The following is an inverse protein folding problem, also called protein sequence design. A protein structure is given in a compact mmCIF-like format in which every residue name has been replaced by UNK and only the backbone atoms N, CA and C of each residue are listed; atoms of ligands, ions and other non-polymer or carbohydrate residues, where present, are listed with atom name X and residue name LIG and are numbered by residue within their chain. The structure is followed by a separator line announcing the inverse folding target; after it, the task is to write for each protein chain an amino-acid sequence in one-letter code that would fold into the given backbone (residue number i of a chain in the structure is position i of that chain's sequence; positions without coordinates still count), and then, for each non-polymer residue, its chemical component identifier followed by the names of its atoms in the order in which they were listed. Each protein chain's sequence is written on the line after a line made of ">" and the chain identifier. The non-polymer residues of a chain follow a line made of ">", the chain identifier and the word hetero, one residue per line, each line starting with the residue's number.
data_IF_063114652829
#
_entry.id   IF_063114652829
#
_cell.length_a   1.000
_cell.length_b   1.000
_cell.length_c   1.000
_cell.angle_alpha   90.00
_cell.angle_beta   90.00
_cell.angle_gamma   90.00
#
_symmetry.space_group_name_H-M   'P 1'
#
loop_
_entity.id
_entity.type
_entity.pdbx_description
1 polymer ?
#
# COMPACT_ATOMS: atom_id res chain seq x y z
N UNK A 1 -29.30 -43.02 -6.40
CA UNK A 1 -28.56 -43.70 -7.45
C UNK A 1 -28.76 -42.99 -8.91
N UNK A 2 -27.34 -42.58 -9.07
CA UNK A 2 -27.14 -42.62 -10.58
C UNK A 2 -25.57 -41.93 -10.39
N UNK A 3 -24.77 -42.91 -10.41
CA UNK A 3 -23.53 -42.21 -10.90
C UNK A 3 -23.26 -42.35 -12.01
N UNK A 4 -22.09 -41.58 -12.93
CA UNK A 4 -21.62 -41.11 -14.08
C UNK A 4 -20.43 -40.95 -13.98
N UNK A 5 -19.35 -41.83 -14.46
CA UNK A 5 -17.83 -41.42 -14.44
C UNK A 5 -17.76 -40.41 -15.48
N UNK A 6 -16.67 -39.54 -15.72
CA UNK A 6 -16.15 -39.31 -16.55
C UNK A 6 -14.71 -39.32 -16.72
N UNK A 7 -13.83 -40.00 -18.04
CA UNK A 7 -12.29 -40.48 -18.02
C UNK A 7 -11.46 -39.40 -18.52
N UNK A 8 -10.21 -39.56 -17.89
CA UNK A 8 -9.07 -39.13 -18.49
C UNK A 8 -8.79 -39.38 -19.90
N UNK A 9 -8.61 -38.42 -20.42
CA UNK A 9 -7.64 -38.45 -21.56
C UNK A 9 -6.41 -37.75 -21.57
N UNK A 10 -5.44 -38.13 -21.07
CA UNK A 10 -3.61 -38.18 -21.36
C UNK A 10 -3.59 -38.15 -22.89
N UNK A 11 -3.16 -36.93 -23.43
CA UNK A 11 -2.13 -36.74 -25.10
C UNK A 11 -0.90 -36.74 -24.34
N UNK A 12 0.09 -37.39 -24.63
CA UNK A 12 1.14 -37.41 -25.15
C UNK A 12 1.86 -36.83 -26.26
N UNK A 13 2.28 -35.94 -26.07
CA UNK A 13 2.84 -35.74 -27.56
C UNK A 13 4.77 -35.32 -27.25
N UNK A 14 5.42 -36.26 -27.77
CA UNK A 14 7.09 -36.13 -27.85
C UNK A 14 7.94 -36.13 -28.94
N UNK A 15 8.33 -34.86 -29.22
CA UNK A 15 10.02 -35.03 -29.48
C UNK A 15 9.49 -34.56 -31.05
N UNK A 16 11.11 -33.05 -31.13
CA UNK A 16 11.95 -34.17 -32.09
C UNK A 16 13.12 -32.72 -32.60
N UNK A 17 14.33 -32.96 -31.99
CA UNK A 17 15.41 -32.37 -31.68
C UNK A 17 15.93 -32.25 -33.23
N UNK A 18 16.27 -31.12 -34.14
CA UNK A 18 17.01 -31.31 -34.66
C UNK A 18 18.01 -29.81 -35.33
N UNK A 19 19.12 -29.91 -34.61
CA UNK A 19 20.30 -28.95 -35.11
C UNK A 19 20.76 -29.05 -36.27
N UNK A 20 20.91 -27.64 -36.52
CA UNK A 20 22.14 -27.64 -37.74
C UNK A 20 22.84 -27.06 -37.66
N UNK A 21 24.33 -26.34 -37.56
CA UNK A 21 25.45 -25.25 -38.27
C UNK A 21 25.10 -25.00 -39.21
N UNK A 22 25.53 -23.54 -39.73
CA UNK A 22 27.07 -23.34 -40.03
C UNK A 22 26.64 -22.18 -41.00
N UNK A 23 27.48 -21.29 -41.57
CA UNK A 23 27.91 -20.48 -42.46
C UNK A 23 28.33 -19.40 -42.37
N UNK A 24 29.01 -18.48 -42.69
CA UNK A 24 29.80 -16.66 -42.45
C UNK A 24 29.14 -16.45 -43.50
N UNK A 25 29.41 -15.11 -43.60
CA UNK A 25 29.56 -14.04 -44.89
C UNK A 25 29.89 -13.96 -45.77
N UNK A 26 30.55 -13.37 -46.49
CA UNK A 26 30.96 -11.58 -46.10
C UNK A 26 30.14 -10.26 -46.92
N UNK A 27 30.38 -9.27 -47.08
CA UNK A 27 30.02 -7.70 -47.23
C UNK A 27 30.56 -7.46 -48.70
N UNK A 28 29.58 -6.52 -49.18
CA UNK A 28 30.41 -5.82 -49.98
C UNK A 28 29.36 -4.27 -50.91
N UNK A 29 29.94 -3.28 -49.97
CA UNK A 29 29.95 -1.81 -50.46
C UNK A 29 29.14 -1.47 -52.05
N UNK A 30 28.56 -0.39 -51.91
CA UNK A 30 28.95 1.26 -52.83
C UNK A 30 28.34 1.86 -52.77
N UNK A 31 28.00 3.13 -52.84
CA UNK A 31 26.86 3.89 -53.25
C UNK A 31 27.37 4.55 -54.22
N UNK A 32 27.00 5.54 -55.21
CA UNK A 32 26.25 6.92 -55.06
C UNK A 32 25.36 7.35 -55.49
N UNK A 33 24.39 8.87 -54.73
CA UNK A 33 23.34 9.72 -55.74
C UNK A 33 23.02 9.69 -57.31
N UNK A 34 22.22 10.97 -57.16
CA UNK A 34 21.55 11.91 -57.95
C UNK A 34 20.82 12.85 -57.72
N UNK A 35 20.18 13.54 -57.60
CA UNK A 35 19.69 14.64 -57.76
C UNK A 35 18.49 14.51 -58.77
N UNK A 36 17.35 15.05 -58.65
CA UNK A 36 16.63 16.74 -58.71
C UNK A 36 15.22 16.73 -59.08
N UNK A 37 14.58 17.55 -58.75
CA UNK A 37 13.57 18.06 -59.07
C UNK A 37 11.99 18.09 -58.25
N UNK A 38 12.17 19.56 -57.83
CA UNK A 38 10.95 19.87 -57.01
C UNK A 38 9.28 20.08 -58.25
N UNK A 39 8.51 20.38 -57.07
CA UNK A 39 6.85 20.51 -57.24
C UNK A 39 6.44 21.20 -55.92
N UNK A 40 6.01 22.21 -55.72
CA UNK A 40 5.12 22.33 -54.05
C UNK A 40 3.96 22.79 -55.47
N UNK A 41 2.86 23.04 -54.70
CA UNK A 41 1.50 23.09 -53.83
C UNK A 41 0.47 22.30 -53.95
N UNK A 42 0.39 21.69 -53.36
CA UNK A 42 -1.23 21.52 -52.77
C UNK A 42 -1.84 21.90 -51.34
N UNK A 43 -2.46 22.54 -50.96
CA UNK A 43 -2.87 22.65 -49.28
C UNK A 43 -4.28 21.46 -49.42
N UNK A 44 -4.58 20.52 -48.50
CA UNK A 44 -5.40 20.14 -47.69
C UNK A 44 -5.63 20.62 -46.29
N UNK A 45 -6.23 21.19 -46.10
CA UNK A 45 -6.63 21.44 -44.64
C UNK A 45 -6.83 20.17 -44.04
N UNK A 46 -6.50 19.53 -42.63
CA UNK A 46 -7.12 18.79 -41.60
C UNK A 46 -7.55 19.52 -40.69
N UNK A 47 -8.53 19.79 -40.13
CA UNK A 47 -8.90 20.14 -39.08
C UNK A 47 -8.48 19.77 -38.24
N UNK A 48 -6.67 19.62 -37.37
CA UNK A 48 -6.75 18.69 -36.04
C UNK A 48 -7.81 19.38 -35.28
N UNK A 49 -8.37 18.91 -34.44
CA UNK A 49 -9.30 18.78 -33.52
C UNK A 49 -7.61 19.69 -32.62
N UNK A 50 -7.52 20.31 -31.34
CA UNK A 50 -6.97 21.05 -30.65
C UNK A 50 -6.86 20.19 -29.38
N UNK A 51 -5.82 19.09 -29.32
CA UNK A 51 -5.61 19.00 -27.56
C UNK A 51 -4.70 19.60 -27.37
N UNK A 52 -4.98 20.39 -26.88
CA UNK A 52 -4.12 21.49 -25.72
C UNK A 52 -3.23 20.86 -25.35
N UNK A 53 -1.77 21.31 -25.87
CA UNK A 53 -0.97 20.86 -25.28
C UNK A 53 -0.37 21.37 -24.18
N UNK A 54 -1.10 20.30 -22.87
CA UNK A 54 -0.90 20.71 -21.59
C UNK A 54 0.39 20.38 -20.80
N UNK A 55 1.74 20.14 -21.87
CA UNK A 55 2.83 20.11 -21.17
C UNK A 55 2.88 18.87 -20.27
N UNK A 56 1.91 17.98 -20.14
CA UNK A 56 2.41 16.57 -19.14
C UNK A 56 2.46 15.97 -20.29
N UNK A 57 3.33 14.78 -20.13
CA UNK A 57 3.34 13.25 -20.17
C UNK A 57 2.51 12.91 -20.82
N UNK A 58 2.95 11.28 -21.86
CA UNK A 58 1.91 10.81 -22.11
C UNK A 58 1.60 10.01 -21.35
N UNK A 59 2.19 9.30 -20.40
CA UNK A 59 2.10 8.37 -19.62
C UNK A 59 3.00 8.44 -18.07
N UNK A 60 2.42 8.02 -17.28
CA UNK A 60 2.99 8.54 -15.65
C UNK A 60 3.06 6.81 -14.92
N UNK A 61 4.31 6.65 -14.49
CA UNK A 61 3.99 5.13 -13.74
C UNK A 61 4.11 4.99 -11.98
N UNK A 62 2.87 4.97 -11.84
CA UNK A 62 2.27 4.89 -10.11
C UNK A 62 2.60 3.31 -9.66
N UNK A 63 3.46 3.46 -8.45
CA UNK A 63 3.63 2.45 -7.85
C UNK A 63 3.36 2.89 -6.19
N UNK A 64 2.06 1.96 -5.64
CA UNK A 64 1.33 2.24 -4.67
C UNK A 64 1.25 0.91 -3.46
N UNK A 65 0.03 0.83 -2.64
CA UNK A 65 -0.06 -0.15 -1.80
C UNK A 65 -1.37 -0.77 -2.63
N UNK A 66 -1.38 -2.07 -2.66
CA UNK A 66 -2.44 -2.78 -3.03
C UNK A 66 -3.91 -2.62 -2.45
N UNK A 67 -4.67 -1.87 -3.39
CA UNK A 67 -6.26 -1.81 -2.63
C UNK A 67 -6.34 -0.28 -1.90
N UNK A 68 -5.54 0.51 -2.78
CA UNK A 68 -5.25 1.63 -2.02
C UNK A 68 -5.97 3.03 -2.62
N UNK A 69 -6.14 2.91 -3.88
CA UNK A 69 -6.90 3.60 -4.43
C UNK A 69 -7.99 3.10 -4.98
N UNK A 70 -9.19 4.30 -5.36
CA UNK A 70 -10.30 3.59 -6.10
C UNK A 70 -9.36 3.75 -7.80
N UNK A 71 -9.68 2.73 -8.22
CA UNK A 71 -8.89 2.85 -9.65
C UNK A 71 -10.24 3.46 -11.02
N UNK A 72 -11.03 3.90 -10.46
CA UNK A 72 -12.08 4.90 -11.34
C UNK A 72 -11.30 6.23 -11.31
N UNK A 73 -10.50 6.73 -10.31
CA UNK A 73 -9.82 7.97 -10.59
C UNK A 73 -8.79 8.16 -11.34
N UNK A 74 -7.70 6.80 -11.74
CA UNK A 74 -6.98 6.31 -12.74
C UNK A 74 -7.48 6.79 -14.06
N UNK A 75 -8.79 6.15 -13.96
CA UNK A 75 -9.59 6.16 -15.38
C UNK A 75 -9.92 7.35 -16.07
N UNK A 76 -10.50 8.11 -14.95
CA UNK A 76 -10.82 9.30 -15.14
C UNK A 76 -9.82 10.51 -14.86
N UNK A 77 -8.94 10.15 -14.56
CA UNK A 77 -7.63 11.25 -14.72
C UNK A 77 -6.95 10.94 -16.17
N UNK A 78 -6.35 9.73 -16.47
CA UNK A 78 -6.67 9.19 -17.46
C UNK A 78 -7.55 10.39 -18.64
N UNK A 79 -8.65 9.39 -18.84
CA UNK A 79 -9.67 10.67 -19.56
C UNK A 79 -9.95 12.40 -19.53
N UNK A 80 -9.44 12.84 -18.39
CA UNK A 80 -9.72 14.20 -18.63
C UNK A 80 -8.47 14.68 -19.00
N UNK A 81 -7.23 14.31 -19.19
CA UNK A 81 -5.79 15.10 -18.71
C UNK A 81 -4.88 13.90 -20.02
N UNK A 82 -5.25 13.26 -20.35
CA UNK A 82 -4.60 12.54 -21.75
C UNK A 82 -3.16 11.84 -21.19
N UNK A 83 -3.20 11.52 -20.17
CA UNK A 83 -1.85 10.68 -19.35
C UNK A 83 -2.19 9.53 -19.13
N UNK A 84 -1.57 8.59 -19.64
CA UNK A 84 -1.62 6.79 -19.38
C UNK A 84 -1.20 6.40 -18.12
N UNK A 85 -2.08 6.17 -16.89
CA UNK A 85 -1.58 5.57 -15.79
C UNK A 85 -1.31 4.14 -16.10
N UNK A 86 0.06 3.96 -15.59
CA UNK A 86 1.08 2.45 -15.21
C UNK A 86 0.93 2.32 -14.17
N UNK A 87 0.00 1.40 -13.56
CA UNK A 87 0.14 1.03 -11.67
C UNK A 87 0.33 -0.06 -11.91
N UNK A 88 1.51 -0.26 -10.90
CA UNK A 88 2.06 -1.29 -10.19
C UNK A 88 1.79 -1.46 -8.57
N UNK A 89 1.77 -2.37 -7.76
CA UNK A 89 1.58 -2.68 -6.61
C UNK A 89 2.93 -3.20 -5.65
N UNK A 90 2.82 -2.98 -4.36
CA UNK A 90 3.90 -3.61 -3.50
C UNK A 90 2.92 -4.16 -2.09
N UNK A 91 3.70 -4.64 -1.36
CA UNK A 91 3.16 -5.23 0.03
C UNK A 91 3.42 -4.71 1.04
N UNK A 92 4.80 -3.85 1.20
CA UNK A 92 5.44 -3.41 2.14
C UNK A 92 6.32 -2.30 1.61
N UNK A 93 6.87 -1.45 2.60
CA UNK A 93 7.80 -0.49 2.83
C UNK A 93 8.82 -0.92 2.31
N UNK A 94 9.38 -1.80 2.65
CA UNK A 94 10.92 -2.55 2.44
C UNK A 94 10.86 -3.41 0.98
N UNK A 95 9.54 -3.65 0.71
CA UNK A 95 9.75 -4.34 -0.70
C UNK A 95 9.71 -3.24 -2.02
N UNK A 96 9.09 -1.67 -1.68
CA UNK A 96 9.05 -0.87 -2.38
C UNK A 96 10.72 -0.29 -2.28
N UNK A 97 11.52 -0.14 -1.40
CA UNK A 97 12.75 0.78 -1.43
C UNK A 97 13.95 -0.44 -1.71
N UNK A 98 13.82 -1.65 -1.57
CA UNK A 98 14.80 -2.85 -1.95
C UNK A 98 14.36 -2.86 -3.81
N UNK A 99 13.17 -2.34 -3.93
CA UNK A 99 13.13 -2.37 -5.66
C UNK A 99 13.40 -0.99 -6.20
N UNK A 100 13.27 0.33 -5.49
CA UNK A 100 14.08 1.56 -6.01
C UNK A 100 15.27 1.10 -5.88
N UNK A 101 16.29 0.77 -4.92
CA UNK A 101 17.60 0.41 -4.55
C UNK A 101 18.49 -0.38 -6.05
N UNK A 102 17.50 -1.45 -6.19
CA UNK A 102 17.42 -2.29 -7.39
C UNK A 102 18.08 -1.52 -9.07
N UNK A 103 17.74 -0.55 -8.60
CA UNK A 103 17.94 0.58 -9.89
C UNK A 103 16.33 0.24 -10.63
N UNK A 104 15.25 -0.01 -9.89
CA UNK A 104 13.58 0.08 -11.03
C UNK A 104 13.61 1.84 -11.41
N UNK A 105 14.44 2.41 -12.13
CA UNK A 105 14.45 3.95 -12.32
C UNK A 105 12.71 4.12 -13.13
N UNK A 106 11.90 3.31 -13.46
CA UNK A 106 10.44 2.94 -13.77
C UNK A 106 9.21 4.05 -13.20
N UNK A 107 9.86 4.15 -12.01
CA UNK A 107 8.26 4.97 -11.44
C UNK A 107 8.95 5.92 -10.80
N UNK A 108 7.53 6.83 -11.50
CA UNK A 108 7.56 8.58 -11.29
C UNK A 108 7.24 8.59 -9.99
N UNK A 109 5.98 8.57 -9.17
CA UNK A 109 4.76 8.66 -8.40
C UNK A 109 4.89 7.11 -7.11
N UNK A 110 5.08 7.48 -6.08
CA UNK A 110 5.26 6.04 -4.98
C UNK A 110 4.52 6.71 -3.53
N UNK A 111 4.28 5.66 -2.76
CA UNK A 111 3.38 6.02 -1.58
C UNK A 111 3.93 5.59 -0.36
N UNK A 112 5.21 6.25 0.60
CA UNK A 112 5.72 5.76 1.12
C UNK A 112 5.04 5.91 2.63
N UNK A 113 4.90 5.30 3.83
CA UNK A 113 4.83 5.87 5.21
C UNK A 113 6.07 6.93 5.34
N UNK A 114 5.77 7.07 6.68
CA UNK A 114 6.27 8.62 7.20
C UNK A 114 8.06 8.17 7.37
N UNK A 115 8.37 6.56 8.28
CA UNK A 115 9.61 6.69 8.43
C UNK A 115 10.16 6.20 7.58
N UNK A 116 9.23 5.83 6.08
CA UNK A 116 9.99 5.46 4.83
C UNK A 116 10.69 6.52 4.27
N UNK A 117 9.68 7.32 4.49
CA UNK A 117 10.38 8.89 3.64
C UNK A 117 11.02 9.37 4.10
N UNK A 118 11.64 9.32 5.66
CA UNK A 118 12.39 9.85 5.90
C UNK A 118 13.91 9.23 5.75
N UNK A 119 13.99 7.81 5.26
CA UNK A 119 15.04 7.20 4.99
C UNK A 119 15.08 6.79 3.46
N UNK A 120 14.19 7.28 2.85
CA UNK A 120 14.37 7.23 0.97
C UNK A 120 14.99 8.78 1.06
N UNK A 121 14.44 9.90 1.86
CA UNK A 121 15.41 10.96 1.75
C UNK A 121 16.73 10.94 1.92
N UNK A 122 17.38 10.39 2.87
CA UNK A 122 18.81 10.07 3.43
C UNK A 122 19.24 9.40 2.16
N UNK A 123 18.38 8.82 1.04
CA UNK A 123 19.31 7.74 0.23
C UNK A 123 19.09 8.59 -0.90
N UNK A 124 18.59 9.72 -0.63
CA UNK A 124 18.61 10.37 -2.28
C UNK A 124 17.70 10.13 -2.97
N UNK A 125 16.46 8.89 -2.58
CA UNK A 125 15.91 8.46 -3.70
C UNK A 125 14.81 9.31 -4.10
N UNK A 126 14.51 9.85 -3.25
CA UNK A 126 12.91 11.24 -3.47
C UNK A 126 13.39 12.64 -4.48
N UNK A 127 12.31 13.12 -5.39
CA UNK A 127 12.68 14.23 -5.59
C UNK A 127 11.78 15.43 -4.89
N UNK A 128 12.56 16.62 -4.79
CA UNK A 128 12.12 17.64 -4.54
C UNK A 128 10.94 18.46 -4.89
N UNK A 129 9.94 18.63 -4.59
CA UNK A 129 8.56 19.12 -5.65
C UNK A 129 8.41 20.40 -5.22
N UNK A 130 7.68 20.98 -6.07
CA UNK A 130 7.19 22.37 -6.34
C UNK A 130 5.88 22.48 -6.39
N UNK A 131 5.28 23.32 -4.83
CA UNK A 131 4.49 22.83 -4.37
C UNK A 131 3.73 24.43 -5.15
N UNK A 132 3.84 25.26 -6.11
CA UNK A 132 3.16 26.06 -6.94
C UNK A 132 2.43 25.20 -7.96
N UNK A 133 2.91 23.82 -8.08
CA UNK A 133 2.11 22.80 -9.03
C UNK A 133 0.91 21.87 -8.17
N UNK A 134 0.94 22.17 -7.26
CA UNK A 134 0.39 21.52 -6.57
C UNK A 134 -0.40 22.44 -4.95
N UNK A 135 -1.19 23.34 -5.90
CA UNK A 135 -2.44 24.10 -5.41
C UNK A 135 -3.43 23.62 -3.95
N UNK A 136 -4.19 22.20 -4.57
CA UNK A 136 -4.37 21.44 -3.46
C UNK A 136 -4.24 21.05 -2.20
N UNK A 137 -2.59 21.38 -2.59
CA UNK A 137 -1.96 20.71 -0.41
C UNK A 137 -2.78 21.75 0.05
N UNK A 138 -3.08 23.06 0.21
CA UNK A 138 -3.89 24.12 1.20
C UNK A 138 -5.23 23.18 1.47
N UNK A 139 -5.64 22.66 1.12
CA UNK A 139 -7.16 21.74 1.28
C UNK A 139 -6.71 20.39 3.04
N UNK A 140 -5.47 20.45 3.04
CA UNK A 140 -4.81 19.60 3.88
C UNK A 140 -4.70 20.00 5.66
N UNK A 141 -5.50 19.02 6.57
CA UNK A 141 -5.61 19.09 7.37
C UNK A 141 -4.20 20.13 7.92
N UNK A 142 -3.23 21.21 8.69
CA UNK A 142 -2.30 21.31 9.22
C UNK A 142 -1.40 20.43 10.02
N UNK A 143 -2.39 19.83 10.86
CA UNK A 143 -1.91 18.67 11.37
C UNK A 143 -0.66 17.62 11.03
N UNK A 144 -0.88 17.24 9.51
CA UNK A 144 -0.43 16.47 8.86
C UNK A 144 0.42 17.06 7.70
N UNK A 145 0.72 18.58 7.78
CA UNK A 145 1.68 19.24 6.99
C UNK A 145 2.96 19.54 8.26
N UNK A 146 4.08 19.94 7.53
CA UNK A 146 5.06 20.02 8.29
C UNK A 146 5.71 18.85 8.91
N UNK A 147 5.56 17.45 8.67
CA UNK A 147 6.34 16.58 9.40
C UNK A 147 7.71 16.34 9.92
N UNK A 148 8.14 16.07 10.91
CA UNK A 148 9.43 16.02 11.24
C UNK A 148 10.39 15.43 10.16
N UNK A 149 9.78 14.20 9.59
CA UNK A 149 10.55 13.62 8.08
C UNK A 149 10.33 14.07 7.30
N UNK A 150 9.94 15.40 6.79
CA UNK A 150 9.87 15.57 5.68
C UNK A 150 9.36 17.09 6.05
N UNK A 151 10.16 18.12 6.44
CA UNK A 151 9.76 19.38 7.08
C UNK A 151 9.60 20.11 6.16
N UNK A 152 8.68 20.82 6.09
CA UNK A 152 8.18 21.78 4.95
C UNK A 152 7.86 20.67 3.48
N UNK A 153 7.85 20.15 3.86
CA UNK A 153 6.71 19.19 2.46
C UNK A 153 7.57 19.15 1.83
N UNK A 154 8.93 19.35 1.64
CA UNK A 154 10.08 19.23 0.36
C UNK A 154 9.96 18.15 -0.53
N UNK A 155 9.35 16.89 0.01
CA UNK A 155 9.26 16.02 -1.12
C UNK A 155 8.18 15.28 -1.35
N UNK A 156 7.11 15.50 -0.54
CA UNK A 156 6.01 14.54 -0.27
C UNK A 156 5.14 15.43 0.22
N UNK A 157 3.96 14.49 -0.07
CA UNK A 157 2.67 15.51 0.47
C UNK A 157 1.65 14.26 1.43
N UNK A 158 0.48 14.76 2.12
CA UNK A 158 0.01 13.45 2.98
C UNK A 158 -0.99 13.01 2.23
N UNK A 159 -1.38 11.38 2.19
CA UNK A 159 -2.51 11.08 1.07
C UNK A 159 -3.15 10.26 2.11
N UNK A 160 -3.28 9.16 3.03
CA UNK A 160 -3.90 8.99 4.09
C UNK A 160 -3.37 8.79 5.30
N UNK A 161 -3.96 8.72 6.29
CA UNK A 161 -3.55 7.58 7.44
C UNK A 161 -4.22 6.70 8.00
N UNK A 162 -3.93 5.61 9.15
CA UNK A 162 -4.67 5.27 9.86
C UNK A 162 -4.08 4.70 11.35
N UNK A 163 -5.02 3.56 11.76
CA UNK A 163 -3.67 2.96 13.23
C UNK A 163 -4.39 1.39 13.03
N UNK A 164 -2.62 0.91 13.84
CA UNK A 164 -3.01 -0.78 13.01
C UNK A 164 -3.24 -0.95 14.99
N UNK A 165 -4.08 -2.56 14.62
CA UNK A 165 -4.72 -2.78 15.83
C UNK A 165 -5.33 -4.42 15.30
N UNK A 166 -6.55 -4.90 15.70
CA UNK A 166 -7.18 -6.29 15.79
C UNK A 166 -8.16 -6.27 15.47
N UNK A 167 -8.44 -6.40 14.32
CA UNK A 167 -10.09 -6.75 13.18
C UNK A 167 -10.31 -8.14 14.22
N UNK A 168 -11.68 -9.34 14.13
CA UNK A 168 -11.89 -9.90 15.10
C UNK A 168 -13.45 -9.82 14.25
N UNK A 169 -13.93 -11.74 14.52
CA UNK A 169 -15.36 -12.23 14.44
C UNK A 169 -15.82 -11.76 15.77
N UNK A 170 -16.79 -11.03 15.40
CA UNK A 170 -17.55 -11.14 16.71
C UNK A 170 -18.37 -12.06 17.66
N UNK A 171 -18.76 -13.08 16.91
CA UNK A 171 -19.73 -13.98 17.09
C UNK A 171 -18.22 -15.25 17.79
N UNK A 172 -16.90 -14.84 17.41
CA UNK A 172 -15.78 -15.64 18.63
C UNK A 172 -15.65 -14.66 19.45
N UNK A 173 -15.31 -13.51 19.65
CA UNK A 173 -14.96 -12.56 20.57
C UNK A 173 -16.32 -12.97 22.00
N UNK A 174 -17.66 -12.72 21.28
CA UNK A 174 -18.85 -12.30 22.36
C UNK A 174 -18.45 -11.80 23.15
N UNK A 175 -19.14 -11.68 24.30
CA UNK A 175 -19.10 -10.41 25.55
C UNK A 175 -17.88 -9.86 25.77
N UNK A 176 -16.53 -10.39 24.86
CA UNK A 176 -15.36 -9.92 25.46
C UNK A 176 -14.81 -9.75 24.30
N UNK A 177 -14.97 -8.64 24.03
CA UNK A 177 -13.93 -7.83 22.81
C UNK A 177 -12.28 -8.26 22.86
N UNK A 178 -11.61 -8.56 22.43
CA UNK A 178 -10.09 -8.56 22.56
C UNK A 178 -9.60 -7.19 22.56
N UNK A 179 -8.77 -6.71 23.42
CA UNK A 179 -7.78 -5.16 24.46
C UNK A 179 -7.14 -5.53 24.26
N UNK A 180 -5.94 -6.31 24.20
CA UNK A 180 -4.64 -6.79 24.05
C UNK A 180 -3.66 -7.92 22.81
N UNK A 181 -2.95 -7.19 22.74
CA UNK A 181 -1.58 -7.58 22.00
C UNK A 181 -1.77 -9.90 22.20
N UNK A 182 -2.21 -9.85 23.32
CA UNK A 182 -2.26 -10.90 24.07
C UNK A 182 -3.08 -11.95 23.31
N UNK A 183 -3.99 -12.00 22.67
CA UNK A 183 -4.63 -12.76 21.82
C UNK A 183 -4.31 -13.16 20.68
N UNK A 184 -3.28 -12.41 19.86
CA UNK A 184 -2.58 -12.94 19.00
C UNK A 184 -0.87 -13.51 19.17
N UNK A 185 -0.49 -12.96 20.57
CA UNK A 185 1.07 -13.41 20.99
C UNK A 185 0.89 -15.05 22.31
N UNK A 186 0.08 -14.68 23.27
CA UNK A 186 0.14 -15.75 24.36
C UNK A 186 -0.52 -16.71 23.67
N UNK A 187 0.01 -17.87 23.74
CA UNK A 187 0.01 -19.64 23.09
C UNK A 187 -1.89 -20.05 23.82
N UNK A 188 -1.86 -19.52 25.20
CA UNK A 188 -3.34 -20.03 25.22
C UNK A 188 -4.38 -19.16 24.79
N UNK A 189 -4.31 -17.70 24.60
CA UNK A 189 -5.04 -16.93 24.11
C UNK A 189 -5.25 -16.96 22.40
N UNK A 190 -4.07 -17.55 22.18
CA UNK A 190 -4.31 -17.41 20.59
C UNK A 190 -4.72 -18.55 19.71
N UNK A 191 -4.28 -19.53 20.55
CA UNK A 191 -5.07 -21.23 20.16
C UNK A 191 -6.64 -21.04 20.09
N UNK A 192 -7.37 -20.12 21.00
CA UNK A 192 -9.08 -20.05 20.93
C UNK A 192 -9.11 -19.37 19.29
N UNK A 193 -8.51 -18.79 19.36
CA UNK A 193 -8.76 -17.90 17.78
C UNK A 193 -8.16 -18.85 16.64
N UNK A 194 -7.18 -19.44 16.80
CA UNK A 194 -6.58 -20.58 16.03
C UNK A 194 -7.45 -21.75 15.29
N UNK A 195 -8.20 -21.94 16.38
CA UNK A 195 -9.45 -23.25 16.57
C UNK A 195 -10.47 -22.73 16.09
N UNK A 196 -10.81 -21.46 16.15
CA UNK A 196 -12.11 -20.71 15.58
C UNK A 196 -12.42 -20.76 14.12
N UNK A 197 -10.93 -20.69 13.70
CA UNK A 197 -10.82 -20.18 12.35
C UNK A 197 -9.20 -19.89 11.45
N UNK A 198 -8.64 -19.06 12.67
CA UNK A 198 -7.14 -19.04 12.40
C UNK A 198 -6.78 -17.84 12.50
N UNK A 199 -5.39 -17.00 12.49
CA UNK A 199 -5.14 -16.09 12.63
C UNK A 199 -4.35 -15.66 11.65
N UNK A 200 -4.93 -14.37 10.58
CA UNK A 200 -3.55 -13.72 10.34
C UNK A 200 -2.65 -12.30 11.14
N UNK A 201 -1.54 -12.72 10.21
CA UNK A 201 -0.84 -11.27 10.59
C UNK A 201 -0.04 -10.38 9.61
N UNK A 202 -0.25 -9.14 9.43
CA UNK A 202 0.44 -8.48 8.09
C UNK A 202 2.21 -8.84 7.98
N UNK A 203 1.86 -9.07 6.83
CA UNK A 203 3.53 -9.26 6.00
C UNK A 203 4.48 -8.21 6.00
N UNK A 204 4.02 -7.79 7.19
CA UNK A 204 4.91 -6.78 7.62
C UNK A 204 6.21 -6.79 9.17
N UNK A 205 7.77 -6.41 8.77
CA UNK A 205 8.62 -6.74 9.85
C UNK A 205 7.86 -5.51 10.74
N UNK A 206 7.91 -4.12 10.74
CA UNK A 206 7.78 -3.18 11.28
C UNK A 206 6.74 -3.65 12.26
N UNK A 207 5.65 -3.84 11.52
CA UNK A 207 4.15 -3.66 12.06
C UNK A 207 4.06 -4.91 12.83
N UNK A 208 4.69 -6.56 12.73
CA UNK A 208 4.46 -7.62 13.51
C UNK A 208 5.70 -8.01 14.69
N UNK A 209 6.70 -6.88 14.50
CA UNK A 209 8.21 -6.73 15.31
C UNK A 209 7.27 -5.77 16.29
N UNK A 210 6.61 -4.45 16.05
CA UNK A 210 6.44 -3.71 16.65
C UNK A 210 5.43 -4.06 17.60
N UNK A 211 4.37 -4.76 17.20
CA UNK A 211 3.14 -5.17 18.07
C UNK A 211 3.52 -6.24 19.39
N UNK A 212 4.67 -7.00 18.68
CA UNK A 212 5.29 -7.70 19.90
C UNK A 212 5.93 -7.26 21.17
N UNK A 213 6.74 -5.64 20.44
CA UNK A 213 7.29 -5.16 21.25
C UNK A 213 6.36 -4.44 22.12
N UNK A 214 5.13 -3.99 22.07
CA UNK A 214 3.93 -3.11 22.20
C UNK A 214 3.44 -4.63 23.82
N UNK A 215 3.11 -5.53 23.23
CA UNK A 215 2.65 -6.55 24.24
C UNK A 215 3.55 -7.17 25.20
N UNK A 216 5.20 -7.01 25.27
CA UNK A 216 6.28 -6.89 26.24
C UNK A 216 6.17 -5.18 26.66
N UNK A 217 5.49 -4.42 26.59
CA UNK A 217 5.85 -3.02 27.37
C UNK A 217 7.38 -2.26 26.98
N UNK A 218 7.38 -2.38 25.48
CA UNK A 218 8.52 -1.39 24.49
C UNK A 218 7.66 -0.78 23.91
N UNK A 219 8.33 0.34 23.44
CA UNK A 219 8.35 0.85 22.22
C UNK A 219 8.03 0.30 20.65
N UNK A 220 7.19 0.55 20.05
CA UNK A 220 7.71 0.33 18.63
C UNK A 220 8.69 0.63 17.92
N UNK A 221 9.51 1.71 18.26
CA UNK A 221 10.82 2.07 17.92
C UNK A 221 11.97 1.66 18.65
N UNK A 222 11.82 1.06 19.81
CA UNK A 222 13.19 -0.02 20.11
C UNK A 222 14.00 -0.58 19.80
N UNK A 223 15.10 0.00 20.25
CA UNK A 223 16.47 -0.38 19.42
C UNK A 223 17.77 -1.29 19.77
N UNK A 224 17.05 -1.59 21.46
CA UNK A 224 17.87 -2.64 21.99
C UNK A 224 17.78 -4.02 21.49
N UNK A 225 19.00 -4.70 21.56
CA UNK A 225 19.02 -6.09 20.72
C UNK A 225 18.18 -7.13 21.41
N UNK A 226 18.17 -6.92 23.21
CA UNK A 226 17.64 -7.81 23.68
C UNK A 226 16.31 -7.82 23.77
N UNK A 227 15.46 -6.74 23.87
CA UNK A 227 14.22 -6.28 23.86
C UNK A 227 14.05 -6.65 22.49
N UNK A 228 14.62 -6.66 21.17
CA UNK A 228 14.44 -7.27 19.93
C UNK A 228 14.42 -8.80 20.22
N UNK A 229 15.41 -9.51 20.57
CA UNK A 229 15.53 -10.97 20.99
C UNK A 229 14.49 -11.35 21.62
N UNK A 230 13.76 -11.06 22.51
CA UNK A 230 12.19 -11.42 23.21
C UNK A 230 11.23 -11.30 22.19
N UNK A 231 10.96 -10.05 21.48
CA UNK A 231 9.85 -10.07 20.86
C UNK A 231 10.22 -10.97 19.73
N UNK A 232 11.14 -11.14 18.86
CA UNK A 232 11.27 -12.76 18.60
C UNK A 232 10.90 -13.71 19.05
N UNK A 233 11.40 -14.06 20.08
CA UNK A 233 10.62 -15.54 20.80
C UNK A 233 9.11 -15.48 21.34
N UNK A 234 8.46 -14.26 21.37
CA UNK A 234 7.20 -14.25 21.86
C UNK A 234 6.37 -14.14 19.75
N UNK A 235 7.11 -13.70 19.05
CA UNK A 235 6.80 -14.20 17.49
C UNK A 235 6.83 -15.57 17.15
N UNK A 236 8.14 -16.38 17.68
CA UNK A 236 8.28 -17.54 17.21
C UNK A 236 7.37 -18.72 18.19
N UNK A 237 6.81 -18.20 19.69
CA UNK A 237 5.80 -19.11 20.34
C UNK A 237 4.57 -18.89 19.99
N UNK A 238 4.05 -17.66 19.26
CA UNK A 238 3.19 -17.35 18.84
C UNK A 238 2.63 -18.32 17.31
N UNK A 239 3.81 -18.59 16.46
CA UNK A 239 3.68 -19.09 15.22
C UNK A 239 3.19 -20.51 14.82
N UNK A 240 2.87 -21.39 15.37
CA UNK A 240 2.34 -22.05 15.52
C UNK A 240 0.80 -21.87 15.82
N UNK A 241 0.18 -20.93 15.61
CA UNK A 241 -1.13 -20.53 15.75
C UNK A 241 -1.17 -19.63 14.63
N UNK A 242 -0.53 -18.82 13.82
CA UNK A 242 -0.94 -18.04 12.71
C UNK A 242 -0.87 -19.15 11.40
N UNK A 243 -1.95 -19.02 10.76
CA UNK A 243 -2.86 -19.79 9.96
C UNK A 243 -1.98 -18.74 8.74
N UNK A 244 -1.80 -17.26 8.29
CA UNK A 244 -1.02 -16.96 7.12
C UNK A 244 -0.53 -15.50 7.54
N UNK A 245 0.67 -15.08 6.84
CA UNK A 245 1.32 -13.90 7.00
C UNK A 245 0.59 -13.32 5.64
N UNK A 246 -0.28 -12.27 5.87
CA UNK A 246 -0.77 -11.76 4.35
C UNK A 246 -1.48 -10.32 5.02
N UNK A 247 -0.76 -9.28 4.07
CA UNK A 247 -0.71 -7.86 4.05
C UNK A 247 -1.55 -7.55 2.56
N UNK A 248 -1.60 -8.25 1.20
CA UNK A 248 -2.24 -7.52 0.41
C UNK A 248 -3.58 -8.52 -0.14
N UNK A 249 -4.58 -7.80 -0.12
CA UNK A 249 -6.16 -8.13 -0.22
C UNK A 249 -6.52 -8.84 0.81
N UNK A 250 -6.34 -8.77 1.96
CA UNK A 250 -6.44 -9.55 3.08
C UNK A 250 -8.05 -9.82 3.64
N UNK A 251 -8.18 -8.18 3.79
CA UNK A 251 -10.05 -7.63 3.80
C UNK A 251 -10.77 -8.76 2.99
N UNK A 252 -10.67 -8.98 1.49
CA UNK A 252 -11.59 -9.06 0.31
C UNK A 252 -10.96 -10.74 0.68
N UNK A 253 -10.06 -11.27 0.49
CA UNK A 253 -9.76 -13.03 0.71
C UNK A 253 -10.03 -13.06 1.64
N UNK A 254 -10.21 -12.99 3.18
CA UNK A 254 -9.65 -13.38 4.37
C UNK A 254 -10.80 -13.07 5.45
N UNK A 255 -10.86 -11.56 5.50
CA UNK A 255 -11.81 -11.01 6.17
C UNK A 255 -13.61 -11.40 5.88
N UNK A 256 -13.70 -10.55 5.24
CA UNK A 256 -14.70 -10.28 4.45
C UNK A 256 -15.94 -12.08 4.39
N UNK A 257 -14.85 -12.96 4.02
CA UNK A 257 -15.33 -13.98 3.30
C UNK A 257 -15.33 -15.26 4.70
N UNK A 258 -14.75 -14.79 6.18
CA UNK A 258 -14.41 -15.88 7.12
C UNK A 258 -13.31 -16.57 7.48
N UNK A 259 -12.72 -16.62 6.13
CA UNK A 259 -11.45 -17.42 6.58
C UNK A 259 -10.54 -17.40 7.69
N UNK A 260 -10.55 -16.30 8.27
CA UNK A 260 -9.41 -16.05 9.37
C UNK A 260 -10.72 -15.73 10.39
N UNK A 261 -10.63 -16.07 12.24
CA UNK A 261 -11.22 -15.42 13.04
C UNK A 261 -10.75 -14.53 13.98
N UNK A 262 -9.63 -13.75 13.24
CA UNK A 262 -8.73 -12.41 13.87
C UNK A 262 -7.35 -12.68 12.93
N UNK A 263 -7.40 -11.15 12.93
CA UNK A 263 -6.37 -10.50 12.60
C UNK A 263 -5.67 -9.37 12.86
N UNK A 264 -4.54 -9.22 12.82
CA UNK A 264 -3.33 -8.09 12.83
C UNK A 264 -3.84 -7.27 11.93
N UNK A 265 -4.61 -5.99 11.71
CA UNK A 265 -4.88 -5.46 10.87
C UNK A 265 -4.60 -3.52 10.96
N UNK A 266 -4.91 -3.25 9.55
CA UNK A 266 -4.63 -1.99 9.20
C UNK A 266 -6.14 -1.49 9.61
N UNK A 267 -6.56 -0.35 9.97
CA UNK A 267 -7.84 0.27 10.55
C UNK A 267 -8.81 0.02 9.38
N UNK A 268 -8.68 0.57 8.13
CA UNK A 268 -8.91 0.73 6.66
C UNK A 268 -9.54 -0.70 6.69
N UNK A 269 -8.87 -1.54 6.22
CA UNK A 269 -9.29 -3.04 5.82
C UNK A 269 -10.16 -3.54 6.59
N UNK A 270 -9.94 -3.07 8.21
CA UNK A 270 -10.64 -3.82 8.99
C UNK A 270 -12.05 -2.85 9.02
N UNK A 271 -12.05 -1.65 8.59
CA UNK A 271 -13.23 -0.75 8.59
C UNK A 271 -14.26 -0.88 7.35
N UNK A 272 -13.52 -1.66 6.20
CA UNK A 272 -13.95 -2.21 5.32
C UNK A 272 -14.77 -3.49 5.54
N UNK A 273 -14.31 -4.82 6.12
CA UNK A 273 -14.70 -5.86 6.79
C UNK A 273 -15.89 -5.69 7.50
N UNK A 274 -15.97 -4.48 8.05
CA UNK A 274 -17.23 -4.30 9.19
C UNK A 274 -18.29 -3.88 8.47
N UNK A 275 -18.11 -3.09 7.24
CA UNK A 275 -18.81 -2.30 6.69
C UNK A 275 -19.95 -3.15 5.82
N UNK A 276 -19.20 -3.89 4.68
CA UNK A 276 -19.10 -4.92 3.75
C UNK A 276 -19.76 -6.24 4.73
N UNK A 277 -19.95 -6.31 5.92
CA UNK A 277 -20.64 -7.25 6.37
C UNK A 277 -21.62 -6.87 7.67
N UNK A 278 -21.98 -5.78 7.32
CA UNK A 278 -22.79 -5.00 8.03
C UNK A 278 -24.22 -5.47 7.88
N UNK A 279 -25.23 -5.86 8.72
CA UNK A 279 -26.41 -5.83 8.64
C UNK A 279 -27.61 -4.89 9.13
N UNK A 280 -28.16 -3.70 8.47
CA UNK A 280 -28.89 -2.85 8.22
C UNK A 280 -30.13 -3.58 9.93
N UNK A 281 -30.75 -4.60 9.92
CA UNK A 281 -31.65 -5.40 9.85
C UNK A 281 -31.39 -5.44 11.45
N UNK A 282 -30.21 -6.19 12.05
CA UNK A 282 -29.93 -6.56 13.46
C UNK A 282 -29.05 -5.34 14.21
N UNK A 283 -28.67 -4.51 13.09
CA UNK A 283 -27.86 -3.26 13.23
C UNK A 283 -26.15 -3.93 13.94
N UNK A 284 -25.71 -4.95 13.36
CA UNK A 284 -24.81 -5.65 13.39
C UNK A 284 -23.01 -6.20 12.33
N UNK A 285 -22.36 -6.05 12.58
CA UNK A 285 -21.41 -6.81 11.52
C UNK A 285 -21.26 -8.32 12.29
N UNK A 286 -20.60 -8.78 11.52
CA UNK A 286 -19.49 -9.66 11.80
C UNK A 286 -18.56 -9.73 11.98
N UNK A 287 -17.61 -8.25 11.74
CA UNK A 287 -16.26 -8.30 12.42
C UNK A 287 -16.24 -7.01 13.30
N UNK A 288 -15.20 -6.92 14.13
CA UNK A 288 -15.11 -5.62 15.06
C UNK A 288 -13.33 -5.18 14.93
N UNK A 289 -13.19 -3.84 15.34
CA UNK A 289 -11.80 -3.90 15.31
C UNK A 289 -11.41 -2.65 16.56
N UNK A 290 -10.61 -3.36 17.49
CA UNK A 290 -9.88 -2.75 18.26
C UNK A 290 -8.43 -2.44 18.96
N UNK A 291 -8.08 -1.13 18.69
CA UNK A 291 -6.52 -0.62 19.25
C UNK A 291 -6.54 -1.33 21.03
N UNK A 292 -5.31 -2.19 20.52
CA UNK A 292 -5.08 -2.51 22.00
C UNK A 292 -4.28 -1.73 22.96
N UNK A 293 -5.15 -2.00 24.59
CA UNK A 293 -4.37 -1.05 25.39
C UNK A 293 -2.90 -1.09 25.68
N UNK A 294 -2.12 -1.65 25.26
CA UNK A 294 -0.61 -1.77 25.42
C UNK A 294 -0.28 -0.84 24.17
N UNK A 295 -0.84 0.13 23.45
CA UNK A 295 -1.03 1.22 22.48
C UNK A 295 -0.66 -0.09 21.33
N UNK A 296 -0.96 1.43 20.01
CA UNK A 296 -0.36 0.45 18.69
C UNK A 296 0.06 1.43 17.71
N UNK A 297 0.37 1.49 16.37
CA UNK A 297 1.09 2.27 15.36
C UNK A 297 -0.46 2.79 15.02
N UNK A 298 0.08 4.58 15.00
CA UNK A 298 -0.58 5.49 14.23
C UNK A 298 0.41 5.85 12.75
N UNK A 299 0.33 5.82 11.80
CA UNK A 299 0.80 6.28 10.69
C UNK A 299 0.10 6.98 9.65
N UNK A 300 0.92 7.13 8.79
CA UNK A 300 0.95 8.34 7.24
C UNK A 300 1.42 7.90 6.39
N UNK A 301 1.00 7.70 5.28
CA UNK A 301 1.29 7.51 4.50
C UNK A 301 1.36 8.98 3.12
N UNK A 302 2.44 9.11 2.66
CA UNK A 302 2.56 10.44 1.81
C UNK A 302 2.94 10.44 0.00
N UNK A 303 2.03 11.00 -0.93
CA UNK A 303 2.53 10.78 -2.03
C UNK A 303 4.07 11.22 -2.27
N UNK A 304 4.96 11.02 -3.28
CA UNK A 304 5.96 10.92 -3.31
C UNK A 304 6.32 10.97 -4.74
N UNK A 305 7.49 12.09 -5.14
CA UNK A 305 7.92 11.83 -6.35
C UNK A 305 9.40 11.12 -6.40
N UNK A 306 9.27 10.30 -7.04
CA UNK A 306 11.11 9.46 -7.38
C UNK A 306 11.86 10.43 -7.74
N UNK A 307 13.51 10.50 -7.41
CA UNK A 307 14.66 11.24 -7.78
C UNK A 307 15.01 10.82 -9.32
N UNK A 308 14.47 9.91 -9.66
CA UNK A 308 14.78 9.51 -10.99
C UNK A 308 13.74 9.58 -12.44
N UNK A 309 12.28 10.22 -11.30
CA UNK A 309 11.49 10.51 -12.65
C UNK A 309 11.76 11.81 -13.50
N UNK A 310 11.79 11.85 -14.84
CA UNK A 310 11.79 12.61 -15.80
C UNK A 310 10.69 13.19 -15.70
N UNK A 311 9.65 12.91 -15.48
CA UNK A 311 7.74 13.06 -15.35
C UNK A 311 7.74 14.15 -14.31
N UNK A 312 8.71 14.86 -13.65
CA UNK A 312 7.83 15.63 -12.22
C UNK A 312 6.45 16.31 -12.74
N UNK A 313 6.89 17.20 -13.82
CA UNK A 313 6.06 17.99 -13.45
C UNK A 313 4.39 17.01 -14.03
N UNK A 314 4.24 15.98 -14.60
CA UNK A 314 3.41 15.68 -14.38
C UNK A 314 2.59 14.78 -13.50
N UNK A 315 3.45 14.18 -12.52
CA UNK A 315 3.46 13.82 -10.73
C UNK A 315 2.95 14.69 -10.14
N UNK A 316 3.45 15.69 -10.00
CA UNK A 316 2.88 16.96 -9.38
C UNK A 316 1.42 17.09 -9.68
N UNK A 317 1.38 17.50 -10.98
CA UNK A 317 -0.20 17.59 -11.53
C UNK A 317 -0.88 16.23 -10.85
N UNK A 318 -0.92 15.04 -10.93
CA UNK A 318 -1.03 13.71 -10.29
C UNK A 318 -1.67 13.96 -8.66
N UNK A 319 -0.50 14.44 -8.25
CA UNK A 319 -0.26 14.60 -7.00
C UNK A 319 -1.54 15.86 -6.63
N UNK A 320 -1.45 16.75 -7.11
CA UNK A 320 -2.76 17.70 -7.18
C UNK A 320 -4.20 17.04 -7.27
N UNK A 321 -4.28 16.46 -8.75
CA UNK A 321 -5.52 16.01 -8.61
C UNK A 321 -5.97 14.86 -7.48
N UNK A 322 -5.17 14.06 -6.86
CA UNK A 322 -5.38 13.01 -5.88
C UNK A 322 -5.92 14.18 -4.37
N UNK A 323 -5.01 15.10 -4.09
CA UNK A 323 -5.60 16.18 -3.04
C UNK A 323 -7.07 17.12 -3.44
N UNK A 324 -7.91 16.97 -4.31
CA UNK A 324 -8.36 17.37 -4.83
C UNK A 324 -9.87 17.16 -3.82
N UNK A 325 -10.64 17.50 -2.75
CA UNK A 325 -11.33 17.36 -2.05
C UNK A 325 -12.33 16.17 -2.59
N UNK A 326 -13.18 16.47 -4.11
CA UNK A 326 -13.53 14.96 -4.01
C UNK A 326 -12.86 13.86 -4.44
N UNK A 327 -11.68 14.14 -5.08
CA UNK A 327 -11.27 13.02 -5.36
C UNK A 327 -10.52 12.40 -3.75
N UNK A 328 -10.34 13.09 -3.18
CA UNK A 328 -9.41 12.60 -2.16
C UNK A 328 -10.82 12.45 -0.79
N UNK A 329 -11.89 12.48 -0.78
CA UNK A 329 -13.18 11.39 -0.62
C UNK A 329 -12.90 10.45 -1.26
N UNK A 330 -13.28 10.33 -2.56
CA UNK A 330 -13.79 9.37 -3.04
C UNK A 330 -12.72 8.03 -2.63
N UNK A 331 -11.10 8.42 -2.49
CA UNK A 331 -10.25 7.40 -1.91
C UNK A 331 -10.19 6.86 -0.65
N UNK A 332 -10.59 8.02 0.59
CA UNK A 332 -11.63 7.84 1.69
C UNK A 332 -12.94 6.38 1.61
N UNK A 333 -13.75 6.96 0.83
CA UNK A 333 -14.83 6.16 0.39
C UNK A 333 -14.77 4.81 -0.08
N UNK A 334 -13.41 4.63 -0.77
CA UNK A 334 -13.31 3.21 -1.08
C UNK A 334 -12.27 2.35 -0.28
N UNK A 335 -11.27 3.04 0.19
CA UNK A 335 -10.49 2.32 0.86
C UNK A 335 -10.46 2.42 2.66
N UNK A 336 -11.36 2.91 3.06
CA UNK A 336 -11.62 3.34 4.14
C UNK A 336 -10.58 3.89 5.50
N UNK A 337 -10.18 4.14 4.80
CA UNK A 337 -8.87 4.74 5.76
C UNK A 337 -9.07 6.02 5.61
N UNK A 338 -8.46 6.81 6.83
CA UNK A 338 -8.63 8.20 6.80
C UNK A 338 -8.00 9.27 6.29
N UNK A 339 -8.76 10.20 5.37
CA UNK A 339 -8.18 11.62 5.06
C UNK A 339 -7.53 12.20 5.62
N UNK A 340 -6.09 12.95 5.61
CA UNK A 340 -5.59 14.24 6.17
C UNK A 340 -6.09 15.23 5.05
N UNK A 341 -7.24 15.29 4.30
CA UNK A 341 -7.47 16.46 3.52
C UNK A 341 -8.79 16.86 4.20
N UNK A 342 -8.80 18.05 4.91
CA UNK A 342 -9.76 18.48 5.99
C UNK A 342 -11.06 18.97 4.74
N UNK A 343 -10.44 19.56 3.86
CA UNK A 343 -11.64 19.44 2.55
C UNK A 343 -12.43 18.72 2.39
N UNK A 344 -11.98 16.73 1.90
CA UNK A 344 -12.45 15.97 1.65
C UNK A 344 -13.33 15.62 2.69
N UNK A 345 -13.41 16.08 4.24
CA UNK A 345 -14.66 15.56 5.09
C UNK A 345 -16.02 16.04 4.67
N UNK A 346 -16.48 16.90 3.77
CA UNK A 346 -17.74 17.29 3.82
C UNK A 346 -18.73 16.19 2.36
N UNK A 347 -17.11 15.33 2.06
CA UNK A 347 -17.74 14.84 0.93
C UNK A 347 -17.62 13.11 1.33
N UNK A 348 -17.00 12.76 1.99
CA UNK A 348 -17.09 11.33 3.26
C UNK A 348 -18.49 11.05 3.88
N UNK A 349 -18.67 9.59 3.76
CA UNK A 349 -19.59 8.91 4.10
C UNK A 349 -20.17 9.32 5.33
N UNK A 350 -21.30 9.67 5.92
CA UNK A 350 -21.20 9.56 7.28
C UNK A 350 -21.21 8.98 8.30
N UNK A 351 -21.27 7.07 7.68
CA UNK A 351 -20.70 5.65 8.47
C UNK A 351 -19.32 6.06 8.59
N UNK A 352 -18.16 6.50 7.57
CA UNK A 352 -16.99 7.00 7.80
C UNK A 352 -16.71 7.57 8.46
N UNK A 353 -17.01 8.84 8.39
CA UNK A 353 -16.68 9.71 9.09
C UNK A 353 -16.46 10.02 10.90
N UNK A 354 -17.77 8.90 10.86
CA UNK A 354 -17.92 8.62 12.35
C UNK A 354 -17.99 8.01 12.75
N UNK A 355 -16.78 6.82 11.83
CA UNK A 355 -16.36 5.30 13.01
C UNK A 355 -15.27 5.92 13.65
N UNK A 356 -14.78 5.55 14.81
CA UNK A 356 -13.97 6.20 15.71
C UNK A 356 -13.11 4.92 15.79
N UNK A 357 -13.10 3.21 14.43
CA UNK A 357 -11.84 3.01 14.26
C UNK A 357 -11.00 3.44 13.00
N UNK A 358 -11.88 4.24 11.89
CA UNK A 358 -11.30 5.10 11.33
C UNK A 358 -10.75 6.72 11.64
N UNK A 359 -11.22 7.56 12.51
CA UNK A 359 -11.35 8.53 12.80
C UNK A 359 -11.07 8.78 14.35
N UNK A 360 -10.11 7.91 15.36
CA UNK A 360 -10.09 7.85 16.82
C UNK A 360 -9.96 9.11 17.09
N UNK A 361 -10.43 9.19 18.49
CA UNK A 361 -10.30 10.57 19.21
C UNK A 361 -9.04 10.84 19.30
N UNK A 362 -8.56 12.22 19.44
CA UNK A 362 -7.31 12.81 20.02
C UNK A 362 -6.70 11.75 21.13
N UNK A 363 -7.78 11.65 22.36
CA UNK A 363 -7.30 11.17 23.46
C UNK A 363 -6.50 9.67 22.83
N UNK A 364 -7.23 8.84 21.92
CA UNK A 364 -6.67 7.61 21.71
C UNK A 364 -5.24 7.62 21.10
N UNK A 365 -5.34 9.00 19.91
CA UNK A 365 -4.15 9.21 18.98
C UNK A 365 -2.77 8.94 19.92
N UNK A 366 -3.15 9.91 20.71
CA UNK A 366 -2.02 10.75 22.12
C UNK A 366 -1.64 9.83 22.79
N UNK A 367 -2.01 8.19 22.89
CA UNK A 367 -1.54 6.68 23.18
C UNK A 367 -0.53 6.27 22.27
N UNK A 368 -0.91 6.18 21.19
CA UNK A 368 -0.13 5.59 19.97
C UNK A 368 1.12 5.82 19.27
N UNK A 369 2.02 5.58 19.27
CA UNK A 369 3.69 5.82 18.50
C UNK A 369 3.49 5.76 16.93
N UNK A 370 3.94 6.89 16.66
CA UNK A 370 4.83 6.90 15.17
C UNK A 370 5.73 5.66 14.68
N UNK A 371 5.63 5.47 13.70
CA UNK A 371 6.91 5.10 13.57
C UNK A 371 8.01 5.99 13.24
N UNK A 372 9.34 5.38 13.78
CA UNK A 372 10.80 6.50 13.69
C UNK A 372 11.55 5.69 12.84
N UNK A 373 12.38 6.42 12.22
CA UNK A 373 13.29 5.48 11.35
C UNK A 373 14.73 4.41 12.21
N UNK A 374 15.23 3.81 12.20
CA UNK A 374 15.63 2.96 13.25
C UNK A 374 17.33 3.18 12.85
N UNK A 375 17.90 3.62 11.55
CA UNK A 375 18.85 3.33 10.85
C UNK A 375 19.23 1.61 11.06
N UNK A 376 20.69 1.85 11.54
CA UNK A 376 21.45 0.62 11.22
C UNK A 376 20.42 -0.68 12.15
N UNK A 377 19.69 -0.16 12.88
CA UNK A 377 18.72 -1.59 13.79
C UNK A 377 17.98 -2.33 13.21
N UNK A 378 17.49 -1.33 11.73
CA UNK A 378 17.12 -2.30 10.67
C UNK A 378 17.51 -3.55 10.41
N UNK A 379 18.58 -3.62 10.22
CA UNK A 379 19.16 -4.89 9.78
C UNK A 379 19.00 -6.06 10.73
N UNK A 380 18.73 -5.50 11.82
CA UNK A 380 18.36 -6.55 13.27
C UNK A 380 16.95 -7.38 12.92
N UNK A 381 16.00 -5.88 12.68
CA UNK A 381 14.36 -6.58 12.12
C UNK A 381 14.69 -7.10 11.40
N UNK A 382 15.26 -7.65 9.90
CA UNK A 382 15.99 -8.08 8.85
C UNK A 382 16.17 -9.72 9.01
N UNK A 383 16.99 -9.68 9.98
CA UNK A 383 17.36 -10.70 10.48
C UNK A 383 16.51 -11.50 11.34
N UNK A 384 15.84 -11.01 11.77
CA UNK A 384 14.74 -11.50 12.95
C UNK A 384 13.54 -12.02 12.02
N UNK A 385 13.11 -11.05 11.24
CA UNK A 385 11.73 -11.44 10.44
C UNK A 385 12.43 -12.42 9.49
N UNK A 386 13.85 -12.61 8.85
CA UNK A 386 14.09 -13.72 7.99
C UNK A 386 13.48 -14.76 8.83
N UNK A 387 14.33 -15.11 10.56
CA UNK A 387 14.29 -16.03 11.21
C UNK A 387 12.31 -16.52 11.49
N UNK A 388 11.93 -15.56 11.30
CA UNK A 388 10.64 -15.97 11.71
C UNK A 388 10.05 -16.31 10.31
N UNK A 389 10.27 -16.20 9.48
CA UNK A 389 9.58 -16.71 8.19
C UNK A 389 10.11 -17.99 7.59
N UNK A 390 11.28 -18.17 8.22
CA UNK A 390 12.07 -19.54 7.60
C UNK A 390 11.26 -20.69 8.91
N UNK A 391 11.07 -20.86 9.69
CA UNK A 391 10.36 -21.56 10.37
C UNK A 391 9.34 -22.04 10.37
#
# INVERSE_FOLDING_TARGET
>A
MFKQKWLLVILLVTGLIISACGGAAPAQESAPAQESGGSEPASSGSEASGSGDSGLANELSVYNWADYIDEELLTKYEEEHGVKIIYDTYASNEDLLAKLQAGATGYDVIFPSDYMVAQMIELGLLGEIDKNNIPNLSNMDPFFLDAPYDPGNKYCVPYQWGTTGIAYQVDVAGDNPPDSWAVLFDPEQAKKWADAGGINVLNDQRELIGAALLYLGYSINDKDEAHLEEAKQVLLNAKPYIKTFNSEDYDDSLLIPGEVAISHSWSGDAAKAYWETYDEESETSEWGYTIPNEGAFVWQDNICVTASSEKKATAEHFMNYLLDAQNGAAITNYTYYASPNAAAKEFITEEIINDPGIYPSQETIDKLEWAEQLGETIFVYDRIWTEIKSQ
#
